data_IF_829479654174
#
_entry.id   IF_829479654174
#
_cell.length_a   1.000
_cell.length_b   1.000
_cell.length_c   1.000
_cell.angle_alpha   90.00
_cell.angle_beta   90.00
_cell.angle_gamma   90.00
#
_symmetry.space_group_name_H-M   'P 1'
#
loop_
_entity.id
_entity.type
_entity.pdbx_description
1 polymer ?
#
# COMPACT_ATOMS: atom_id res chain seq x y z
N UNK A 1 14.07 -11.30 -3.92
CA UNK A 1 12.50 -11.99 -4.30
C UNK A 1 12.63 -13.32 -5.75
N UNK A 2 12.03 -14.27 -5.37
CA UNK A 2 11.73 -15.27 -6.08
C UNK A 2 10.76 -14.91 -7.42
N UNK A 3 10.82 -15.47 -8.74
CA UNK A 3 9.69 -15.38 -10.05
C UNK A 3 8.34 -15.34 -9.37
N UNK A 4 8.04 -16.15 -8.42
CA UNK A 4 7.06 -16.86 -7.71
C UNK A 4 6.50 -15.63 -6.98
N UNK A 5 7.07 -15.33 -6.08
CA UNK A 5 6.95 -14.49 -4.76
C UNK A 5 6.45 -13.05 -5.87
N UNK A 6 7.06 -12.84 -6.56
CA UNK A 6 6.58 -11.34 -7.57
C UNK A 6 6.08 -11.51 -8.24
N UNK A 7 5.32 -12.74 -9.49
CA UNK A 7 3.92 -12.69 -9.83
C UNK A 7 3.04 -12.72 -8.80
N UNK A 8 3.11 -13.31 -7.68
CA UNK A 8 1.80 -13.19 -6.89
C UNK A 8 1.54 -11.69 -6.32
N UNK A 9 2.50 -11.01 -5.67
CA UNK A 9 2.79 -9.93 -5.04
C UNK A 9 2.20 -8.76 -6.57
N UNK A 10 2.47 -9.04 -8.02
CA UNK A 10 2.29 -7.95 -8.50
C UNK A 10 0.42 -8.45 -8.94
N UNK A 11 0.21 -9.88 -8.97
CA UNK A 11 -1.49 -9.94 -8.76
C UNK A 11 -2.20 -9.39 -7.68
N UNK A 12 -1.49 -9.56 -6.50
CA UNK A 12 -2.09 -8.77 -5.14
C UNK A 12 -2.37 -7.22 -5.67
N UNK A 13 -0.93 -6.61 -5.90
CA UNK A 13 -1.24 -5.12 -6.44
C UNK A 13 -2.62 -5.12 -7.36
N UNK A 14 -2.40 -5.37 -8.41
CA UNK A 14 -3.62 -5.27 -9.00
C UNK A 14 -4.96 -5.60 -8.58
N UNK A 15 -5.12 -6.51 -8.02
CA UNK A 15 -6.33 -6.96 -6.95
C UNK A 15 -6.62 -5.82 -6.07
N UNK A 16 -6.12 -5.30 -5.59
CA UNK A 16 -6.35 -4.45 -4.41
C UNK A 16 -6.31 -3.22 -4.80
N UNK A 17 -5.53 -2.71 -5.55
CA UNK A 17 -5.69 -1.25 -6.69
C UNK A 17 -7.41 -1.10 -6.95
N UNK A 18 -7.75 -2.14 -7.66
CA UNK A 18 -9.46 -2.21 -8.26
C UNK A 18 -10.64 -2.49 -6.82
N UNK A 19 -9.78 -2.99 -6.15
CA UNK A 19 -11.09 -3.27 -4.85
C UNK A 19 -11.12 -1.75 -4.29
N UNK A 20 -9.63 -1.33 -4.16
CA UNK A 20 -9.91 0.02 -3.16
C UNK A 20 -10.63 1.27 -4.09
N UNK A 21 -10.70 1.24 -5.78
CA UNK A 21 -10.95 2.30 -6.41
C UNK A 21 -12.42 2.33 -6.91
N UNK A 22 -12.69 0.68 -6.78
CA UNK A 22 -14.24 0.73 -7.31
C UNK A 22 -15.17 -0.37 -6.36
N UNK A 23 -15.00 -0.64 -5.32
CA UNK A 23 -15.95 -1.36 -4.12
C UNK A 23 -15.44 -0.50 -2.87
N UNK A 24 -14.48 0.14 -2.66
CA UNK A 24 -14.62 0.89 -0.98
C UNK A 24 -15.21 1.71 -0.97
N UNK A 25 -16.03 2.33 -0.73
CA UNK A 25 -17.18 3.63 -0.54
C UNK A 25 -17.06 3.84 0.01
N UNK A 26 -16.26 3.72 1.42
CA UNK A 26 -16.34 4.56 2.63
C UNK A 26 -16.26 6.33 2.48
N UNK A 27 -16.58 6.96 2.67
CA UNK A 27 -16.67 8.52 2.28
C UNK A 27 -15.01 9.09 2.89
N UNK A 28 -14.94 8.66 4.34
CA UNK A 28 -13.75 9.10 4.68
C UNK A 28 -11.92 8.56 3.22
N UNK A 29 -12.40 8.06 2.66
CA UNK A 29 -11.30 7.48 1.92
C UNK A 29 -11.03 8.52 0.98
N UNK A 30 -9.66 8.88 0.97
CA UNK A 30 -9.30 10.17 0.09
C UNK A 30 -8.57 9.48 -1.31
N UNK A 31 -8.09 10.00 -1.83
CA UNK A 31 -7.65 9.49 -3.35
C UNK A 31 -5.69 8.42 -2.95
N UNK A 32 -6.21 6.93 -2.69
CA UNK A 32 -5.39 6.06 -2.35
C UNK A 32 -4.77 5.61 -3.17
N UNK A 33 -3.56 5.46 -3.52
CA UNK A 33 -2.61 4.75 -4.52
C UNK A 33 -1.96 3.81 -3.68
N UNK A 34 -2.15 2.50 -4.84
CA UNK A 34 -1.45 1.46 -4.14
C UNK A 34 0.08 1.42 -4.97
N UNK A 35 1.34 1.78 -3.96
CA UNK A 35 2.36 1.72 -5.01
C UNK A 35 3.24 0.70 -5.01
N UNK A 36 3.18 -0.28 -3.80
CA UNK A 36 4.33 -1.48 -3.88
C UNK A 36 3.36 -2.51 -2.67
N UNK A 37 3.78 -3.82 -3.05
CA UNK A 37 3.34 -4.98 -2.29
C UNK A 37 4.53 -5.89 -2.14
N UNK A 38 4.71 -6.13 -1.05
CA UNK A 38 5.65 -6.83 -0.39
C UNK A 38 5.40 -8.22 -0.07
N UNK A 39 5.69 -9.51 -0.46
CA UNK A 39 5.51 -10.52 0.05
C UNK A 39 6.78 -11.63 1.29
N UNK A 40 6.18 -11.61 2.11
CA UNK A 40 7.41 -12.02 2.90
C UNK A 40 7.73 -13.82 2.08
N UNK A 41 9.12 -14.53 2.90
CA UNK A 41 9.63 -15.33 1.95
C UNK A 41 8.89 -16.68 2.15
N UNK A 42 8.08 -16.80 3.42
CA UNK A 42 6.84 -17.57 3.32
C UNK A 42 5.66 -17.40 2.99
N UNK A 43 5.34 -16.42 2.31
CA UNK A 43 4.28 -16.24 1.45
C UNK A 43 2.77 -15.59 2.54
N UNK A 44 3.10 -15.69 3.71
CA UNK A 44 2.14 -15.59 4.47
C UNK A 44 1.66 -14.23 5.03
N UNK A 45 2.35 -13.84 4.48
CA UNK A 45 2.29 -12.11 5.24
C UNK A 45 2.25 -11.42 3.98
N UNK A 46 1.51 -10.09 3.40
CA UNK A 46 1.48 -9.21 1.85
C UNK A 46 1.46 -7.66 3.00
N UNK A 47 2.62 -6.88 2.73
CA UNK A 47 2.94 -5.55 3.14
C UNK A 47 2.18 -5.17 1.44
N UNK A 48 1.57 -4.30 2.13
CA UNK A 48 0.55 -3.22 0.85
C UNK A 48 1.32 -1.73 1.12
N UNK A 49 1.63 -1.40 0.41
CA UNK A 49 2.35 0.21 0.45
C UNK A 49 0.89 1.35 -0.21
N UNK A 50 1.05 2.28 0.47
CA UNK A 50 0.16 3.35 -0.69
C UNK A 50 0.41 4.34 -0.70
N UNK A 51 -0.27 5.77 -1.20
CA UNK A 51 0.31 6.65 -1.09
C UNK A 51 -1.15 7.11 -1.15
N UNK A 52 -1.39 8.80 -0.64
CA UNK A 52 -2.86 9.29 -0.50
C UNK A 52 -2.41 10.89 -1.02
N UNK A 53 -3.13 11.74 -1.84
CA UNK A 53 -3.44 12.54 -2.15
C UNK A 53 -4.29 13.83 -1.29
N UNK A 54 -3.55 14.55 -0.08
CA UNK A 54 -4.01 15.43 0.51
C UNK A 54 -2.66 15.37 2.15
N UNK A 55 -3.67 15.71 2.82
CA UNK A 55 -3.12 16.28 3.64
C UNK A 55 -2.36 15.11 5.06
N UNK A 56 -1.90 15.14 5.91
CA UNK A 56 -1.65 14.05 6.73
C UNK A 56 -2.84 13.32 7.46
N UNK A 57 -4.12 14.25 7.94
CA UNK A 57 -5.06 14.02 8.52
C UNK A 57 -6.18 12.81 7.26
N UNK A 58 -5.80 13.18 6.29
CA UNK A 58 -6.57 12.89 5.23
C UNK A 58 -6.09 11.45 4.95
N UNK A 59 -4.64 11.01 5.13
CA UNK A 59 -3.46 10.26 5.09
C UNK A 59 -4.30 9.18 5.72
N UNK A 60 -4.20 9.58 7.21
CA UNK A 60 -4.72 8.90 8.38
C UNK A 60 -5.86 7.95 8.62
N UNK A 61 -6.86 9.07 7.98
CA UNK A 61 -8.37 8.87 7.92
C UNK A 61 -8.48 7.26 6.94
N UNK A 62 -7.14 7.77 5.52
CA UNK A 62 -7.44 6.43 4.73
C UNK A 62 -6.90 5.07 5.00
N UNK A 63 -6.09 5.47 5.92
CA UNK A 63 -4.74 4.24 6.45
C UNK A 63 -6.21 3.07 7.52
N UNK A 64 -6.66 4.07 8.67
CA UNK A 64 -7.86 3.35 9.19
C UNK A 64 -9.10 2.79 8.19
N UNK A 65 -9.87 3.51 7.31
CA UNK A 65 -10.09 3.04 6.18
C UNK A 65 -9.91 1.40 5.33
N UNK A 66 -8.76 1.54 5.21
CA UNK A 66 -7.83 0.23 5.09
C UNK A 66 -8.08 -0.74 5.73
N UNK A 67 -7.62 -0.50 6.72
CA UNK A 67 -7.54 -1.83 8.08
C UNK A 67 -8.95 -1.98 8.08
N UNK A 68 -9.99 -0.85 8.52
CA UNK A 68 -10.93 -1.48 8.81
C UNK A 68 -12.14 -2.48 7.41
N UNK A 69 -11.58 -2.11 6.54
CA UNK A 69 -12.09 -2.72 5.41
C UNK A 69 -11.25 -4.10 4.86
N UNK A 70 -10.17 -4.16 5.95
CA UNK A 70 -9.15 -5.28 5.65
C UNK A 70 -9.60 -7.01 5.19
N UNK A 71 -10.47 -7.60 6.23
CA UNK A 71 -10.86 -8.57 5.53
C UNK A 71 -11.75 -8.45 4.38
N UNK A 72 -12.71 -7.48 3.91
CA UNK A 72 -13.18 -7.47 2.82
C UNK A 72 -12.42 -7.33 1.46
N UNK A 73 -11.00 -6.83 2.33
CA UNK A 73 -10.28 -6.66 0.51
C UNK A 73 -9.44 -8.33 0.64
N UNK A 74 -9.29 -8.49 1.60
CA UNK A 74 -8.43 -9.99 1.46
C UNK A 74 -9.40 -10.90 1.16
N UNK A 75 -10.52 -11.02 1.08
CA UNK A 75 -11.80 -11.77 0.92
C UNK A 75 -11.76 -11.60 -0.54
N UNK A 76 -11.87 -10.45 -1.12
CA UNK A 76 -11.81 -10.26 -2.64
C UNK A 76 -10.51 -10.52 -3.02
N UNK A 77 -9.31 -10.39 -2.77
CA UNK A 77 -7.90 -11.14 -3.23
C UNK A 77 -8.25 -12.76 -3.27
N UNK A 78 -8.97 -13.67 -2.16
CA UNK A 78 -8.86 -14.73 -2.20
C UNK A 78 -10.08 -14.81 -3.59
N UNK A 79 -11.02 -14.69 -3.97
CA UNK A 79 -11.85 -14.66 -4.70
C UNK A 79 -11.26 -15.13 -6.38
N UNK A 80 -9.71 -13.88 -6.22
CA UNK A 80 -9.48 -13.61 -7.79
C UNK A 80 -7.83 -14.55 -7.80
N UNK A 81 -7.55 -15.24 -6.83
CA UNK A 81 -6.04 -15.75 -6.57
C UNK A 81 -6.76 -17.36 -6.52
N UNK A 82 -6.02 -18.10 -7.08
CA UNK A 82 -6.09 -19.68 -6.72
C UNK A 82 -4.48 -20.07 -6.56
N UNK A 83 -4.32 -19.59 -4.55
CA UNK A 83 -4.03 -20.07 -4.11
C UNK A 83 -4.37 -21.19 -2.73
N UNK A 84 -3.55 -21.40 -2.10
CA UNK A 84 -4.13 -22.54 -1.06
C UNK A 84 -4.26 -22.12 0.02
N UNK A 85 -3.80 -20.60 0.22
CA UNK A 85 -4.27 -19.47 1.10
C UNK A 85 -3.69 -18.52 1.16
N UNK A 86 -4.12 -17.38 1.56
CA UNK A 86 -4.19 -15.93 0.93
C UNK A 86 -3.32 -15.20 1.62
N UNK A 87 -2.41 -14.42 1.80
CA UNK A 87 -1.36 -13.86 2.90
C UNK A 87 -2.32 -13.17 3.69
N UNK A 88 -1.94 -12.81 4.70
CA UNK A 88 -2.31 -11.59 5.80
C UNK A 88 -2.00 -10.31 5.13
N UNK A 89 -2.86 -9.42 5.07
CA UNK A 89 -2.61 -8.12 4.26
C UNK A 89 -2.30 -7.27 5.61
N UNK A 90 -1.24 -6.57 5.31
CA UNK A 90 -0.94 -5.46 6.50
C UNK A 90 -0.60 -3.81 5.22
N UNK A 91 -1.23 -2.60 5.87
CA UNK A 91 -1.29 -1.91 5.12
C UNK A 91 -0.41 -0.98 5.33
N UNK A 92 0.52 -0.18 4.68
CA UNK A 92 1.29 0.94 5.01
C UNK A 92 1.59 2.16 4.54
N UNK A 93 1.90 3.43 4.88
CA UNK A 93 1.84 4.76 4.20
C UNK A 93 3.42 4.41 3.72
N UNK A 94 3.16 4.77 2.19
CA UNK A 94 4.44 4.72 1.17
C UNK A 94 5.26 6.09 1.35
N UNK A 95 5.87 6.08 2.49
CA UNK A 95 6.80 8.03 2.57
C UNK A 95 8.13 8.30 1.84
N UNK A 96 8.14 7.07 1.23
CA UNK A 96 9.49 7.41 0.33
C UNK A 96 9.75 8.71 -0.65
N UNK A 97 8.57 9.34 -0.94
CA UNK A 97 8.59 10.78 -1.53
C UNK A 97 8.62 11.33 -0.57
N UNK A 98 7.90 11.53 0.82
CA UNK A 98 7.98 12.14 1.65
C UNK A 98 10.06 12.56 2.39
N UNK A 99 10.70 11.09 2.22
CA UNK A 99 11.89 10.98 2.71
C UNK A 99 12.92 11.52 2.00
N UNK A 100 12.72 11.33 0.19
CA UNK A 100 13.36 11.88 -1.05
C UNK A 100 13.59 13.69 -0.27
N UNK A 101 12.25 14.10 -0.33
CA UNK A 101 12.18 15.58 -0.25
C UNK A 101 12.87 15.80 1.08
N UNK A 102 12.63 15.70 2.25
CA UNK A 102 13.90 16.08 3.15
C UNK A 102 15.08 15.93 3.00
N UNK A 103 15.44 14.72 1.96
CA UNK A 103 16.82 14.37 2.16
C UNK A 103 17.41 15.77 1.05
N UNK A 104 16.78 15.98 0.03
CA UNK A 104 16.93 17.62 -0.74
C UNK A 104 16.89 18.90 -0.19
N UNK A 105 15.98 19.17 0.85
CA UNK A 105 15.96 20.12 1.51
C UNK A 105 17.38 20.39 2.02
N UNK A 106 17.54 18.99 3.02
CA UNK A 106 18.62 19.37 3.80
C UNK A 106 19.91 19.09 2.80
N UNK A 107 19.80 18.54 1.59
CA UNK A 107 21.39 18.58 0.61
C UNK A 107 21.66 20.05 0.66
N UNK A 108 19.97 20.95 -0.02
CA UNK A 108 19.97 22.51 -0.27
C UNK A 108 20.35 23.34 1.04
N UNK A 109 20.22 22.84 2.24
CA UNK A 109 21.01 23.74 3.69
C UNK A 109 21.98 23.69 3.14
N UNK A 110 22.62 22.52 3.06
CA UNK A 110 23.65 22.16 3.59
C UNK A 110 24.88 23.40 2.32
N UNK A 111 24.30 23.27 1.09
CA UNK A 111 24.97 23.99 -0.11
C UNK A 111 24.73 25.40 0.47
N UNK A 112 23.80 25.62 1.10
CA UNK A 112 23.28 27.46 1.30
C UNK A 112 24.46 28.03 2.78
N UNK A 113 24.90 26.72 3.13
CA UNK A 113 25.90 27.42 5.04
C UNK A 113 26.74 26.67 4.46
N UNK A 114 27.74 26.38 3.04
CA UNK A 114 28.82 25.68 3.15
C UNK A 114 29.98 26.82 2.19
#
# INVERSE_FOLDING_TARGET
MSLRQKKLADQIKKIVSEVVDRKLKDPRKGFITITHVKLSGDLQIASIYFTVLGNDEEVEQSLEVLNHANNFIRSEVASHIKARFVPELRFFVDDTMKQAQRIEELLEHLKKNG
#
